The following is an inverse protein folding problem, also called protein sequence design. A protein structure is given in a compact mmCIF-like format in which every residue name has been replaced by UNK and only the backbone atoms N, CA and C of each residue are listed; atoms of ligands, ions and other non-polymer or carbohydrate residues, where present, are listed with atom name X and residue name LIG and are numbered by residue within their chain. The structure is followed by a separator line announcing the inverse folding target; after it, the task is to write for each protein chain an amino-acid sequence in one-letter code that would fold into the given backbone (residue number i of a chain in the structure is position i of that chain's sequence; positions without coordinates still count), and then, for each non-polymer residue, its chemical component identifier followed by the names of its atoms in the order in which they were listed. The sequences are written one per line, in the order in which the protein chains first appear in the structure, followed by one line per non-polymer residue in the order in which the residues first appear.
data_IF_269126145931
#
_entry.id   IF_269126145931
#
_cell.length_a   1.000
_cell.length_b   1.000
_cell.length_c   1.000
_cell.angle_alpha   90.00
_cell.angle_beta   90.00
_cell.angle_gamma   90.00
#
_symmetry.space_group_name_H-M   'P 1'
#
loop_
_entity.id
_entity.type
_entity.pdbx_description
1 polymer ?
#
# COMPACT_ATOMS: atom_id res chain seq x y z
N UNK A 1 17.46 -17.73 21.09
CA UNK A 1 17.16 -17.19 20.09
C UNK A 1 17.03 -17.06 19.33
N UNK A 2 16.20 -17.58 18.06
CA UNK A 2 16.15 -17.78 16.94
C UNK A 2 15.53 -16.48 16.33
N UNK A 3 16.51 -15.82 15.09
CA UNK A 3 15.73 -14.95 14.41
C UNK A 3 15.37 -14.98 13.47
N UNK A 4 14.27 -15.10 13.07
CA UNK A 4 13.75 -15.54 11.58
C UNK A 4 13.62 -14.35 10.61
N UNK A 5 14.51 -14.60 9.89
CA UNK A 5 14.74 -13.58 8.36
C UNK A 5 13.03 -13.90 7.71
N UNK A 6 13.16 -12.18 6.99
CA UNK A 6 11.89 -11.99 6.76
C UNK A 6 12.67 -12.01 5.36
N UNK A 7 11.80 -12.19 4.04
CA UNK A 7 11.82 -12.13 2.72
C UNK A 7 10.95 -11.10 1.97
N UNK A 8 11.39 -10.26 1.42
CA UNK A 8 10.49 -9.88 0.35
C UNK A 8 9.70 -10.59 -1.12
N UNK A 9 8.81 -10.74 -1.50
CA UNK A 9 8.02 -11.58 -2.15
C UNK A 9 9.14 -11.06 -3.93
N UNK A 10 9.55 -9.59 -3.57
CA UNK A 10 9.36 -8.65 -4.53
C UNK A 10 11.42 -9.38 -4.74
N UNK A 11 11.33 -9.33 -6.32
CA UNK A 11 12.77 -9.66 -6.49
C UNK A 11 13.17 -9.10 -8.11
N UNK A 12 14.25 -7.84 -8.24
CA UNK A 12 14.59 -6.52 -9.26
C UNK A 12 15.55 -7.72 -9.72
N UNK A 13 15.62 -7.04 -11.40
CA UNK A 13 16.73 -7.89 -11.74
C UNK A 13 18.26 -6.71 -11.85
N UNK A 14 17.80 -6.00 -10.95
CA UNK A 14 19.16 -5.08 -11.13
C UNK A 14 19.92 -5.58 -9.76
N UNK A 15 21.42 -4.74 -9.10
CA UNK A 15 22.07 -5.22 -8.14
C UNK A 15 21.72 -4.00 -6.99
N UNK A 16 21.40 -4.52 -5.80
CA UNK A 16 21.56 -3.77 -4.63
C UNK A 16 22.64 -2.88 -4.59
N UNK A 17 22.96 -1.69 -4.64
CA UNK A 17 24.26 -1.08 -4.11
C UNK A 17 23.79 -0.44 -2.23
N UNK A 18 22.62 -0.13 -1.90
CA UNK A 18 22.43 -0.08 -0.52
C UNK A 18 21.60 -0.49 0.20
N UNK A 19 21.49 -1.35 1.55
CA UNK A 19 20.11 -1.83 1.97
C UNK A 19 20.19 -1.51 3.63
N UNK A 20 19.60 -1.51 3.91
CA UNK A 20 18.92 -1.23 5.67
C UNK A 20 18.58 -2.55 5.65
N UNK A 21 18.89 -3.36 7.54
CA UNK A 21 18.10 -3.84 7.97
C UNK A 21 17.06 -3.68 8.81
N UNK A 22 15.97 -3.93 8.65
CA UNK A 22 14.62 -2.83 9.46
C UNK A 22 13.95 -4.72 9.79
N UNK A 23 13.42 -4.44 11.38
CA UNK A 23 12.65 -5.61 11.78
C UNK A 23 13.06 -6.92 11.10
N UNK A 24 14.12 -7.01 10.53
CA UNK A 24 14.62 -8.44 9.85
C UNK A 24 14.38 -8.80 8.58
N UNK A 25 13.74 -7.22 8.08
CA UNK A 25 13.92 -7.24 6.48
C UNK A 25 14.97 -6.94 5.79
N UNK A 26 15.63 -7.46 5.19
CA UNK A 26 16.83 -6.50 4.29
C UNK A 26 15.57 -5.42 3.31
N UNK A 27 15.89 -4.20 3.40
CA UNK A 27 15.35 -3.34 2.82
C UNK A 27 16.08 -2.73 1.67
N UNK A 28 15.84 -2.74 0.20
CA UNK A 28 16.96 -2.38 -0.46
C UNK A 28 16.30 -0.28 -0.50
N UNK A 29 17.54 0.08 -0.22
CA UNK A 29 17.68 1.73 -0.62
C UNK A 29 17.65 2.35 -1.54
N UNK A 30 18.99 1.79 -2.44
CA UNK A 30 19.13 2.17 -3.77
C UNK A 30 19.74 0.82 -4.87
N UNK A 31 19.47 1.34 -6.16
CA UNK A 31 20.22 0.25 -7.04
C UNK A 31 20.94 0.99 -7.86
N UNK A 32 21.82 -0.14 -8.24
CA UNK A 32 22.82 -0.12 -9.27
C UNK A 32 21.87 0.76 -10.56
N UNK A 33 22.56 1.84 -11.28
CA UNK A 33 22.08 2.56 -12.39
C UNK A 33 20.78 2.75 -12.28
N UNK A 34 20.22 3.23 -11.00
CA UNK A 34 18.68 3.73 -10.58
C UNK A 34 18.54 5.01 -11.04
N UNK A 35 17.60 5.94 -12.00
CA UNK A 35 17.55 6.68 -12.18
C UNK A 35 16.46 7.49 -12.24
N UNK A 36 16.15 8.50 -13.09
CA UNK A 36 15.18 9.81 -12.57
C UNK A 36 13.90 9.45 -12.62
N UNK A 37 13.54 7.82 -12.54
CA UNK A 37 12.01 6.93 -12.31
C UNK A 37 11.07 7.59 -13.85
N UNK A 38 10.51 7.17 -13.98
CA UNK A 38 9.38 6.49 -12.59
C UNK A 38 10.01 5.18 -11.80
N UNK A 39 9.69 4.76 -10.43
CA UNK A 39 10.05 4.24 -9.45
C UNK A 39 9.09 3.14 -9.36
N UNK A 40 9.47 1.71 -9.03
CA UNK A 40 8.94 0.57 -8.89
C UNK A 40 9.36 0.35 -7.05
N UNK A 41 9.01 0.37 -6.29
CA UNK A 41 9.50 0.67 -4.70
C UNK A 41 8.91 -0.65 -3.94
N UNK A 42 9.55 -1.50 -3.43
CA UNK A 42 9.48 -2.61 -2.86
C UNK A 42 8.72 -2.28 -1.18
N UNK A 43 7.48 -2.03 -0.65
CA UNK A 43 7.01 -1.71 0.24
C UNK A 43 6.49 -3.12 1.13
N UNK A 44 7.30 -4.33 0.75
CA UNK A 44 6.33 -5.45 1.24
C UNK A 44 7.02 -5.40 2.75
N UNK A 45 7.89 -4.84 3.13
CA UNK A 45 8.07 -4.80 4.94
C UNK A 45 7.19 -3.68 5.28
N UNK A 46 6.58 -2.96 4.99
CA UNK A 46 5.65 -1.97 5.50
C UNK A 46 4.60 -2.82 6.56
N UNK A 47 3.73 -2.11 7.45
CA UNK A 47 3.03 -2.81 8.25
C UNK A 47 1.62 -2.77 7.81
N UNK A 48 0.97 -3.86 7.18
CA UNK A 48 -0.47 -3.75 6.82
C UNK A 48 -1.51 -5.06 7.32
N UNK A 49 -2.94 -4.15 7.73
CA UNK A 49 -3.97 -4.97 8.31
C UNK A 49 -5.28 -4.60 7.97
N UNK A 50 -5.97 -5.45 7.68
CA UNK A 50 -7.15 -5.89 7.86
C UNK A 50 -8.29 -5.48 8.49
N UNK A 51 -9.35 -4.50 8.81
CA UNK A 51 -9.87 -4.55 9.56
C UNK A 51 -11.25 -5.18 9.47
N UNK A 52 -11.88 -5.37 9.66
CA UNK A 52 -13.59 -5.80 9.42
C UNK A 52 -14.03 -6.20 10.81
N UNK A 53 -15.20 -5.30 10.22
CA UNK A 53 -16.38 -5.15 11.65
C UNK A 53 -17.94 -4.54 10.98
N UNK A 54 -18.66 -4.58 11.50
CA UNK A 54 -20.14 -4.56 11.22
C UNK A 54 -20.58 -3.13 11.08
N UNK A 55 -19.60 -2.35 12.69
CA UNK A 55 -20.32 -0.88 12.48
C UNK A 55 -18.94 -0.35 12.42
N UNK A 56 -18.51 -0.18 11.39
CA UNK A 56 -17.19 0.51 10.82
C UNK A 56 -16.46 2.18 11.30
N UNK A 57 -18.51 2.93 11.74
CA UNK A 57 -18.40 3.80 12.02
C UNK A 57 -18.06 4.34 13.36
N UNK A 58 -17.79 3.74 13.80
CA UNK A 58 -17.52 4.20 15.09
C UNK A 58 -16.21 3.48 15.30
N UNK A 59 -15.82 2.88 14.46
CA UNK A 59 -14.46 2.61 14.45
C UNK A 59 -13.06 3.41 14.56
N UNK A 60 -12.23 3.68 15.27
CA UNK A 60 -10.64 4.95 15.10
C UNK A 60 -9.85 3.77 15.30
N UNK A 61 -9.30 2.68 14.61
CA UNK A 61 -8.11 2.37 14.51
C UNK A 61 -7.05 3.26 14.35
N UNK A 62 -5.97 3.21 15.06
CA UNK A 62 -5.04 4.20 15.13
C UNK A 62 -5.28 5.76 15.58
N UNK A 63 -6.65 5.66 15.98
CA UNK A 63 -7.01 7.33 16.32
C UNK A 63 -7.83 7.82 15.16
N UNK A 64 -7.32 7.27 13.90
CA UNK A 64 -8.15 8.41 12.73
C UNK A 64 -9.18 7.61 12.47
N UNK A 65 -10.14 8.92 11.88
CA UNK A 65 -11.55 8.46 11.40
C UNK A 65 -11.51 7.61 10.07
N UNK A 66 -12.29 6.35 9.52
CA UNK A 66 -12.03 5.52 8.99
C UNK A 66 -13.39 5.78 7.36
N UNK A 67 -13.04 6.07 6.67
CA UNK A 67 -13.81 6.66 5.31
C UNK A 67 -15.17 5.93 5.28
N UNK A 68 -16.11 6.53 4.83
CA UNK A 68 -17.41 5.89 4.54
C UNK A 68 -17.72 5.18 3.76
N UNK A 69 -17.53 5.73 2.99
CA UNK A 69 -17.97 4.80 1.15
C UNK A 69 -16.88 3.84 0.33
N UNK A 70 -17.51 2.76 0.26
CA UNK A 70 -16.21 1.58 -0.54
C UNK A 70 -15.49 2.69 -1.51
N UNK A 71 -14.45 2.26 -2.05
CA UNK A 71 -13.97 2.95 -2.61
C UNK A 71 -12.96 4.38 -2.57
N UNK A 72 -13.66 4.69 -1.00
CA UNK A 72 -12.81 5.69 -0.72
C UNK A 72 -11.56 5.52 0.22
N UNK A 73 -10.21 6.45 0.34
CA UNK A 73 -9.57 6.37 1.13
C UNK A 73 -8.97 8.10 2.02
N UNK A 74 -8.73 7.25 2.98
CA UNK A 74 -7.72 8.41 3.60
C UNK A 74 -6.46 8.37 4.38
N UNK A 75 -5.56 9.57 4.24
CA UNK A 75 -4.23 9.48 4.36
C UNK A 75 -4.19 9.94 5.78
N UNK A 76 -3.76 9.93 7.04
CA UNK A 76 -4.12 10.62 8.26
C UNK A 76 -2.92 10.35 9.15
N UNK A 77 -1.87 10.61 9.69
CA UNK A 77 -0.68 10.49 10.54
C UNK A 77 0.20 9.28 10.23
N UNK A 78 0.37 9.14 8.65
CA UNK A 78 1.07 7.95 8.16
C UNK A 78 0.35 7.04 8.13
N UNK A 79 -1.15 6.96 8.01
CA UNK A 79 -2.08 5.69 7.75
C UNK A 79 -2.99 5.75 7.29
N UNK A 80 -2.86 5.08 6.49
CA UNK A 80 -3.52 5.04 4.61
C UNK A 80 -4.65 3.92 5.05
N UNK A 81 -6.13 4.31 5.20
CA UNK A 81 -7.03 3.36 5.66
C UNK A 81 -8.01 3.54 3.98
N UNK A 82 -8.05 2.09 3.85
CA UNK A 82 -9.21 1.88 2.05
C UNK A 82 -10.35 1.60 2.93
N UNK A 83 -11.02 2.19 2.45
CA UNK A 83 -12.80 1.27 2.38
C UNK A 83 -12.82 0.44 0.93
N UNK A 84 -12.60 -0.61 1.58
CA UNK A 84 -12.62 -2.13 0.61
C UNK A 84 -14.43 -2.29 0.04
N UNK A 85 -15.07 -2.45 1.43
CA UNK A 85 -16.58 -2.32 1.39
C UNK A 85 -17.19 -1.93 2.57
N UNK A 86 -18.51 -2.01 2.67
CA UNK A 86 -19.16 -2.00 3.84
C UNK A 86 -18.69 -2.67 5.17
N UNK A 87 -18.12 -3.69 5.28
CA UNK A 87 -17.47 -4.20 6.40
C UNK A 87 -16.12 -4.04 6.87
N UNK A 88 -15.18 -3.73 5.57
CA UNK A 88 -14.06 -4.01 5.52
C UNK A 88 -13.41 -2.78 4.71
N UNK A 89 -12.18 -2.71 5.96
CA UNK A 89 -10.76 -1.40 5.31
C UNK A 89 -9.60 -2.42 5.66
N UNK A 90 -8.92 -1.94 4.13
CA UNK A 90 -7.37 -2.28 4.78
C UNK A 90 -6.55 -1.09 5.35
N UNK A 91 -5.30 -1.09 5.81
CA UNK A 91 -4.96 0.03 6.83
C UNK A 91 -3.25 -0.42 6.55
N UNK A 92 -2.70 0.85 5.86
CA UNK A 92 -1.42 0.58 5.26
C UNK A 92 -0.85 1.44 6.20
N UNK A 93 0.13 1.18 7.30
CA UNK A 93 1.26 1.90 8.26
C UNK A 93 2.48 2.07 7.37
N UNK A 94 2.40 3.36 6.51
CA UNK A 94 3.63 3.74 5.92
C UNK A 94 4.89 4.77 6.60
N UNK A 95 4.63 5.18 7.64
CA UNK A 95 5.32 6.05 9.07
C UNK A 95 6.36 5.35 9.27
N UNK A 96 5.90 4.44 9.89
CA UNK A 96 6.77 3.22 10.63
C UNK A 96 5.78 2.93 12.03
N UNK A 97 4.72 3.98 12.47
CA UNK A 97 4.19 3.99 13.65
C UNK A 97 3.74 2.43 14.12
N UNK A 98 4.15 2.75 15.64
CA UNK A 98 4.05 1.77 16.40
C UNK A 98 2.49 1.35 16.40
N UNK A 99 2.40 -0.20 15.78
CA UNK A 99 1.42 -1.08 15.89
C UNK A 99 1.27 -1.92 16.82
N UNK A 100 1.80 -1.82 18.49
CA UNK A 100 1.84 -3.15 19.61
C UNK A 100 0.04 -2.15 19.97
N UNK A 101 -0.54 -1.15 19.74
CA UNK A 101 -2.14 -1.15 19.82
C UNK A 101 -3.33 -1.99 18.76
N UNK A 102 -3.23 -2.04 17.75
CA UNK A 102 -3.98 -1.96 16.88
C UNK A 102 -3.97 -3.49 16.76
N UNK A 103 -2.46 -4.06 16.81
CA UNK A 103 -3.02 -5.95 16.38
C UNK A 103 -3.95 -6.45 17.16
N UNK A 104 -4.03 -6.25 19.09
CA UNK A 104 -5.35 -6.98 19.39
C UNK A 104 -6.61 -6.24 19.74
N UNK A 105 -6.82 -5.19 18.42
CA UNK A 105 -7.81 -4.54 18.23
C UNK A 105 -8.92 -5.48 17.71
N UNK A 106 -10.07 -6.01 18.39
CA UNK A 106 -11.44 -6.90 17.91
C UNK A 106 -11.30 -6.67 16.26
N UNK A 107 -11.21 -7.56 15.33
CA UNK A 107 -11.68 -7.40 14.05
C UNK A 107 -10.58 -7.25 13.11
N UNK A 108 -9.06 -6.85 14.03
CA UNK A 108 -8.31 -6.66 12.76
C UNK A 108 -7.23 -7.99 12.69
N UNK A 109 -6.73 -8.03 11.13
CA UNK A 109 -5.70 -9.50 11.38
C UNK A 109 -4.51 -8.64 10.39
N UNK A 110 -3.30 -8.55 10.82
CA UNK A 110 -2.06 -8.80 10.09
C UNK A 110 -1.84 -9.35 9.20
N UNK A 111 -1.88 -8.70 8.08
CA UNK A 111 -2.04 -9.22 6.55
C UNK A 111 -0.58 -8.77 5.94
N UNK A 112 0.56 -8.45 6.94
CA UNK A 112 2.02 -7.89 6.33
C UNK A 112 2.76 -9.25 4.90
N UNK A 113 2.63 -10.18 5.75
CA UNK A 113 3.68 -11.70 5.61
C UNK A 113 2.44 -11.92 4.01
N UNK A 114 1.31 -11.71 4.15
CA UNK A 114 0.10 -12.06 3.29
C UNK A 114 -0.02 -11.92 1.96
N UNK A 115 0.60 -10.52 1.64
CA UNK A 115 0.22 -9.75 0.38
C UNK A 115 1.83 -9.29 -0.35
N UNK A 116 2.25 -9.10 -1.59
CA UNK A 116 3.36 -8.34 -1.86
C UNK A 116 2.52 -6.44 -1.68
N UNK A 117 3.62 -5.88 -1.43
CA UNK A 117 2.93 -4.92 -1.87
C UNK A 117 4.44 -3.57 -2.44
N UNK A 118 3.90 -3.30 -3.33
CA UNK A 118 4.88 -1.98 -4.22
C UNK A 118 4.02 -1.03 -4.53
N UNK A 119 4.76 0.31 -4.40
CA UNK A 119 4.88 1.43 -5.20
C UNK A 119 4.87 1.93 -6.58
N UNK A 120 4.33 2.58 -7.39
CA UNK A 120 4.94 3.10 -8.32
C UNK A 120 4.60 4.80 -8.69
N UNK A 121 5.58 5.28 -8.25
CA UNK A 121 5.61 6.42 -8.41
C UNK A 121 6.60 7.48 -9.03
N UNK A 122 6.20 8.39 -9.65
CA UNK A 122 6.81 9.43 -10.82
C UNK A 122 5.80 10.22 -11.92
N UNK A 123 6.51 10.62 -12.92
CA UNK A 123 5.94 10.65 -14.19
C UNK A 123 5.33 9.97 -15.08
N UNK A 124 4.42 10.26 -15.67
CA UNK A 124 3.80 9.53 -16.83
C UNK A 124 3.25 8.12 -16.27
N UNK A 125 3.38 7.65 -14.68
CA UNK A 125 2.96 6.48 -14.53
C UNK A 125 1.29 5.78 -14.48
N UNK A 126 0.20 6.87 -14.67
CA UNK A 126 -1.02 6.39 -15.33
C UNK A 126 -0.83 5.93 -16.75
N UNK A 127 -0.31 6.53 -17.30
CA UNK A 127 0.35 6.22 -18.93
C UNK A 127 0.60 4.39 -18.55
N UNK A 128 1.54 4.34 -18.09
CA UNK A 128 1.97 3.31 -17.77
C UNK A 128 0.71 2.03 -17.25
N UNK A 129 -0.23 2.59 -16.49
CA UNK A 129 -0.58 1.81 -15.93
C UNK A 129 -2.21 1.56 -16.38
N UNK A 130 -2.43 2.40 -17.69
CA UNK A 130 -3.54 2.04 -18.52
C UNK A 130 -2.86 1.16 -19.14
N UNK A 131 -1.68 0.28 -19.79
CA UNK A 131 -1.07 -0.76 -20.12
C UNK A 131 -1.48 -1.70 -19.32
N UNK A 132 -1.70 -1.98 -18.02
CA UNK A 132 -1.58 -2.82 -17.09
C UNK A 132 -2.91 -2.78 -16.60
N UNK A 133 -3.50 -2.29 -16.35
CA UNK A 133 -4.98 -2.57 -16.46
C UNK A 133 -6.20 -1.68 -16.97
N UNK A 134 -7.52 -2.51 -17.37
CA UNK A 134 -8.73 -1.62 -17.23
C UNK A 134 -9.49 -0.38 -16.39
N UNK A 135 -8.85 -0.10 -15.57
CA UNK A 135 -9.43 0.85 -14.31
C UNK A 135 -9.18 2.49 -14.98
N UNK A 136 -9.73 2.79 -14.53
CA UNK A 136 -9.96 4.66 -14.72
C UNK A 136 -9.05 5.24 -13.59
N UNK A 137 -7.70 4.95 -13.48
CA UNK A 137 -7.52 5.85 -12.21
C UNK A 137 -7.25 7.45 -12.67
N UNK A 138 -7.63 7.57 -13.79
CA UNK A 138 -7.83 9.59 -14.32
C UNK A 138 -8.88 9.88 -13.80
N UNK A 139 -10.14 9.26 -13.14
CA UNK A 139 -11.44 9.68 -13.42
C UNK A 139 -11.72 11.03 -12.38
N UNK A 140 -11.69 11.70 -13.22
CA UNK A 140 -12.51 13.39 -12.57
C UNK A 140 -13.52 13.48 -11.23
N UNK A 141 -14.12 12.31 -11.54
CA UNK A 141 -15.09 12.22 -10.41
C UNK A 141 -14.65 11.73 -8.88
N UNK A 142 -13.29 11.50 -8.90
CA UNK A 142 -12.63 10.53 -8.00
C UNK A 142 -11.66 12.10 -7.41
N UNK A 143 -11.36 11.97 -5.68
CA UNK A 143 -10.59 12.56 -5.19
C UNK A 143 -9.34 11.83 -4.30
N UNK A 144 -7.87 12.02 -4.81
CA UNK A 144 -7.32 11.66 -4.20
C UNK A 144 -7.05 11.48 -2.45
N UNK A 145 -6.99 10.42 -1.74
CA UNK A 145 -6.61 9.13 -2.18
C UNK A 145 -7.59 8.08 -2.67
N UNK A 146 -8.26 7.45 -3.67
CA UNK A 146 -8.88 6.46 -3.36
C UNK A 146 -8.54 4.92 -4.09
N UNK A 147 -9.83 4.30 -3.42
CA UNK A 147 -9.16 2.88 -4.24
C UNK A 147 -9.87 2.10 -5.09
N UNK A 148 -9.24 1.21 -5.80
CA UNK A 148 -9.94 0.57 -6.92
C UNK A 148 -9.50 -1.06 -6.16
N UNK A 149 -10.70 -1.96 -6.59
CA UNK A 149 -9.92 -3.41 -6.44
C UNK A 149 -10.58 -3.89 -7.92
N UNK A 150 -9.47 -4.53 -7.98
CA UNK A 150 -9.57 -5.23 -9.84
C UNK A 150 -8.14 -5.70 -10.44
N UNK A 151 -8.61 -6.08 -11.41
CA UNK A 151 -7.21 -6.39 -12.07
C UNK A 151 -5.88 -5.69 -12.50
N UNK A 152 -4.81 -5.72 -12.00
CA UNK A 152 -3.25 -5.10 -12.90
C UNK A 152 -2.57 -6.04 -13.08
N UNK A 153 -2.10 -6.37 -13.86
CA UNK A 153 -1.61 -7.15 -14.93
C UNK A 153 -2.25 -8.86 -15.06
N UNK A 154 -3.00 -8.51 -15.08
CA UNK A 154 -4.35 -10.00 -14.72
C UNK A 154 -4.36 -10.60 -13.51
N UNK A 155 -3.96 -10.07 -12.43
CA UNK A 155 -4.03 -10.27 -10.96
C UNK A 155 -4.77 -9.39 -10.58
N UNK A 156 -6.12 -10.01 -9.64
CA UNK A 156 -6.55 -8.77 -8.44
C UNK A 156 -6.16 -8.57 -7.89
N UNK A 157 -6.34 -7.37 -7.69
CA UNK A 157 -5.01 -6.18 -6.65
C UNK A 157 -6.15 -5.18 -5.99
N UNK A 158 -5.59 -4.77 -4.49
CA UNK A 158 -6.47 -3.55 -4.55
C UNK A 158 -4.93 -2.30 -4.80
N UNK A 159 -5.82 -1.46 -5.24
CA UNK A 159 -5.25 -0.57 -5.94
C UNK A 159 -5.34 1.39 -5.70
N UNK A 160 -4.29 1.68 -4.77
CA UNK A 160 -4.68 2.77 -4.22
C UNK A 160 -3.91 4.28 -4.76
N UNK A 161 -4.75 5.03 -5.90
CA UNK A 161 -4.28 6.28 -5.94
C UNK A 161 -3.70 6.78 -5.13
N UNK A 162 -2.92 7.88 -4.47
CA UNK A 162 -2.22 8.76 -3.81
C UNK A 162 -2.43 9.87 -4.04
N UNK A 163 -1.67 10.05 -5.26
CA UNK A 163 -1.79 11.52 -6.02
C UNK A 163 -1.20 11.44 -7.73
N UNK A 164 -2.23 12.00 -8.59
CA UNK A 164 -2.17 11.95 -9.66
C UNK A 164 -1.63 12.75 -10.66
N UNK A 165 -0.85 13.91 -10.24
CA UNK A 165 -0.39 15.24 -10.56
C UNK A 165 1.13 15.18 -10.62
N UNK A 166 2.26 15.75 -11.24
CA UNK A 166 3.91 15.93 -11.04
C UNK A 166 4.26 14.93 -10.61
N UNK A 167 5.69 15.26 -10.40
CA UNK A 167 6.56 14.30 -9.89
C UNK A 167 6.24 13.34 -9.24
N UNK A 168 5.06 13.66 -8.61
CA UNK A 168 4.31 13.23 -6.86
C UNK A 168 3.53 11.92 -7.18
N UNK A 169 3.26 12.17 -8.55
CA UNK A 169 2.18 11.00 -8.99
C UNK A 169 2.66 9.57 -8.77
N UNK A 170 1.02 9.16 -8.33
CA UNK A 170 1.71 7.95 -7.43
C UNK A 170 0.17 7.14 -7.22
N UNK A 171 0.93 5.52 -6.97
CA UNK A 171 -0.01 4.56 -6.44
C UNK A 171 0.38 3.41 -5.82
N UNK A 172 -0.36 2.96 -5.24
CA UNK A 172 0.18 1.84 -4.53
C UNK A 172 -0.81 0.42 -4.66
N UNK A 173 0.20 -0.87 -4.18
CA UNK A 173 -0.43 -1.86 -4.88
C UNK A 173 0.02 -3.15 -3.93
N UNK A 174 -1.23 -4.16 -3.69
CA UNK A 174 -0.93 -4.98 -3.06
C UNK A 174 -1.63 -6.60 -3.82
N UNK A 175 -1.63 -7.53 -3.97
CA UNK A 175 -1.87 -8.92 -4.32
C UNK A 175 -1.41 -9.88 -3.47
N UNK A 176 -2.39 -11.18 -3.81
CA UNK A 176 -1.81 -11.86 -3.15
C UNK A 176 -1.78 -13.46 -4.14
#
# INVERSE_FOLDING_TARGET
MIELERISPVVYKSTPVKTENRDNWEVVMEYSGEGDGPYLIDLSHKPRFDLQDGELAVRQPFGISLPETPGSSVFENGILANRMNRTQVSLYNLDNEDNSTIINEPGITDVTEATVFVALIGKDIFSICEKLSALDFMDPTRTAPFLFQGPFSHVPCQIVTLEREGDNAGLLLTCS
#
